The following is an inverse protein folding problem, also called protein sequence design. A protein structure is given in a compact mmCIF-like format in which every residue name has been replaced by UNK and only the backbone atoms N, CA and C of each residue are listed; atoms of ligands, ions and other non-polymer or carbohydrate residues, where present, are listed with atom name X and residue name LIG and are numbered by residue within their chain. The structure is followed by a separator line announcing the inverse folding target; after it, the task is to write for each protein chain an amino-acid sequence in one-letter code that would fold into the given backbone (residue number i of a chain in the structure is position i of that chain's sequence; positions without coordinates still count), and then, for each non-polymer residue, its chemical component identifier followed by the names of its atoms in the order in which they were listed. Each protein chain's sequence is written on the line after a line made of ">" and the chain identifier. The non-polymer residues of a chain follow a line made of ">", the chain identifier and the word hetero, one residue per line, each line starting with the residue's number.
data_IF_437197674443
#
_entry.id   IF_437197674443
#
_cell.length_a   1.000
_cell.length_b   1.000
_cell.length_c   1.000
_cell.angle_alpha   90.00
_cell.angle_beta   90.00
_cell.angle_gamma   90.00
#
_symmetry.space_group_name_H-M   'P 1'
#
loop_
_entity.id
_entity.type
_entity.pdbx_description
1 polymer ?
#
# COMPACT_ATOMS: atom_id res chain seq x y z
N UNK A 1 11.88 58.84 26.01
CA UNK A 1 11.29 57.81 25.65
C UNK A 1 11.58 56.96 24.19
N UNK A 2 12.15 56.14 23.99
CA UNK A 2 12.74 55.74 23.10
C UNK A 2 11.82 54.15 23.03
N UNK A 3 11.20 54.00 21.81
CA UNK A 3 10.63 52.96 21.30
C UNK A 3 11.60 52.35 20.91
N UNK A 4 11.68 50.90 21.59
CA UNK A 4 12.95 49.44 20.99
C UNK A 4 11.71 48.74 19.63
N UNK A 5 11.66 49.03 18.35
CA UNK A 5 11.23 48.22 17.64
C UNK A 5 12.31 47.02 17.20
N UNK A 6 11.36 45.45 17.89
CA UNK A 6 12.11 44.33 17.93
C UNK A 6 11.51 43.64 16.48
N UNK A 7 12.33 43.52 15.58
CA UNK A 7 11.92 42.99 14.16
C UNK A 7 12.04 41.49 14.45
N UNK A 8 11.09 41.03 14.39
CA UNK A 8 11.23 39.55 14.19
C UNK A 8 11.77 38.56 12.90
N UNK A 9 12.90 37.97 12.97
CA UNK A 9 13.58 37.25 11.48
C UNK A 9 12.69 36.18 11.60
N UNK A 10 11.23 35.99 10.71
CA UNK A 10 11.10 34.74 10.39
C UNK A 10 11.60 34.39 9.18
N UNK A 11 12.82 33.30 9.20
CA UNK A 11 13.69 32.68 8.10
C UNK A 11 12.81 31.63 7.92
N UNK A 12 12.23 31.69 7.04
CA UNK A 12 11.04 30.45 6.18
C UNK A 12 12.02 29.48 5.72
N UNK A 13 12.54 28.30 6.66
CA UNK A 13 13.40 27.46 6.18
C UNK A 13 12.27 26.63 4.72
N UNK A 14 12.57 27.01 3.89
CA UNK A 14 12.44 25.91 2.67
C UNK A 14 12.97 24.80 2.30
N UNK A 15 12.08 23.81 2.98
CA UNK A 15 12.24 22.57 3.01
C UNK A 15 12.13 21.89 1.19
N UNK A 16 13.32 22.27 0.57
CA UNK A 16 13.35 21.68 -0.41
C UNK A 16 13.49 20.58 -0.84
N UNK A 17 12.95 19.46 -0.18
CA UNK A 17 13.40 18.19 -0.39
C UNK A 17 13.79 17.71 -1.89
N UNK A 18 14.69 17.90 -2.42
CA UNK A 18 15.54 17.30 -3.96
C UNK A 18 14.41 16.30 -3.78
N UNK A 19 14.18 15.96 -5.25
CA UNK A 19 13.56 14.53 -5.61
C UNK A 19 14.88 13.35 -5.21
N UNK A 20 14.03 12.44 -4.84
CA UNK A 20 14.84 11.30 -4.49
C UNK A 20 14.65 10.58 -6.20
N UNK A 21 16.08 10.53 -6.39
CA UNK A 21 16.18 10.00 -7.92
C UNK A 21 16.56 8.03 -7.17
N UNK A 22 14.76 7.54 -7.60
CA UNK A 22 14.62 6.73 -7.43
C UNK A 22 14.87 5.29 -8.85
N UNK A 23 15.47 4.96 -8.59
CA UNK A 23 15.99 3.62 -9.61
C UNK A 23 15.36 2.43 -9.12
N UNK A 24 13.99 2.22 -10.31
CA UNK A 24 13.67 1.23 -10.48
C UNK A 24 14.25 0.18 -11.01
N UNK A 25 13.76 -1.18 -10.06
CA UNK A 25 14.63 -2.80 -10.81
C UNK A 25 13.95 -2.89 -11.81
N UNK A 26 14.61 -3.96 -12.88
CA UNK A 26 14.34 -4.28 -14.29
C UNK A 26 13.29 -5.18 -14.01
N UNK A 27 11.88 -5.57 -14.60
CA UNK A 27 10.64 -5.54 -14.66
C UNK A 27 10.63 -7.25 -14.08
N UNK A 28 11.78 -7.99 -14.94
CA UNK A 28 12.71 -8.89 -15.10
C UNK A 28 12.76 -10.01 -13.56
N UNK A 29 13.39 -8.80 -13.22
CA UNK A 29 13.57 -9.28 -11.93
C UNK A 29 12.88 -9.33 -10.60
N UNK A 30 12.07 -8.44 -10.50
CA UNK A 30 10.62 -8.43 -10.08
C UNK A 30 9.27 -9.48 -9.75
N UNK A 31 9.65 -10.15 -11.57
CA UNK A 31 9.04 -11.03 -11.75
C UNK A 31 9.78 -12.35 -11.40
N UNK A 32 11.38 -12.67 -11.31
CA UNK A 32 11.56 -13.51 -10.60
C UNK A 32 11.65 -13.41 -9.02
N UNK A 33 11.88 -12.65 -8.45
CA UNK A 33 11.66 -12.11 -7.16
C UNK A 33 9.95 -12.90 -6.60
N UNK A 34 8.96 -12.45 -7.41
CA UNK A 34 7.72 -13.41 -7.51
C UNK A 34 7.70 -14.82 -7.16
N UNK A 35 8.15 -15.32 -8.34
CA UNK A 35 8.51 -16.76 -8.33
C UNK A 35 9.07 -16.99 -7.42
N UNK A 36 10.02 -17.09 -6.64
CA UNK A 36 10.98 -17.38 -5.83
C UNK A 36 10.24 -17.07 -4.10
N UNK A 37 9.02 -16.79 -4.14
CA UNK A 37 8.33 -16.23 -3.13
C UNK A 37 8.72 -15.12 -2.54
N UNK A 38 9.10 -14.26 -3.12
CA UNK A 38 9.72 -13.23 -2.54
C UNK A 38 8.67 -11.93 -2.57
N UNK A 39 8.67 -11.22 -1.80
CA UNK A 39 7.71 -9.59 -1.88
C UNK A 39 8.73 -8.48 -2.78
N UNK A 40 7.82 -7.78 -3.37
CA UNK A 40 8.48 -6.82 -4.47
C UNK A 40 7.63 -5.68 -4.08
N UNK A 41 8.42 -4.44 -3.74
CA UNK A 41 7.28 -3.17 -3.85
C UNK A 41 6.76 -2.31 -5.55
N UNK A 42 5.52 -2.14 -5.10
CA UNK A 42 4.81 -1.95 -6.52
C UNK A 42 4.53 -0.60 -6.30
N UNK A 43 4.88 0.41 -6.83
CA UNK A 43 4.13 2.22 -6.98
C UNK A 43 3.85 2.36 -7.67
N UNK A 44 2.82 3.02 -8.48
CA UNK A 44 1.96 3.42 -8.87
C UNK A 44 2.05 5.16 -9.15
N UNK A 45 1.61 5.44 -10.25
CA UNK A 45 1.46 7.18 -10.76
C UNK A 45 1.29 8.56 -9.85
N UNK A 46 2.20 9.26 -9.75
CA UNK A 46 1.96 10.40 -8.63
C UNK A 46 0.51 11.06 -8.80
N UNK A 47 0.08 11.15 -10.50
CA UNK A 47 -1.62 11.49 -10.32
C UNK A 47 -2.41 10.67 -9.97
N UNK A 48 -1.80 9.29 -9.74
CA UNK A 48 -3.27 8.16 -9.15
C UNK A 48 -3.13 8.30 -7.74
N UNK A 49 -2.69 7.29 -7.11
CA UNK A 49 -2.19 7.06 -5.72
C UNK A 49 -1.39 7.45 -4.57
N UNK A 50 -0.61 7.66 -5.64
CA UNK A 50 1.39 8.00 -4.85
C UNK A 50 1.26 7.10 -3.88
N UNK A 51 1.34 5.62 -4.56
CA UNK A 51 1.31 4.85 -3.10
C UNK A 51 2.12 3.63 -3.29
N UNK A 52 2.53 3.16 -2.32
CA UNK A 52 3.54 1.72 -2.78
C UNK A 52 3.46 0.45 -1.91
N UNK A 53 2.52 -0.64 -2.90
CA UNK A 53 2.41 -2.07 -1.88
C UNK A 53 3.43 -3.01 -2.22
N UNK A 54 3.28 -3.22 -0.89
CA UNK A 54 4.05 -4.56 -0.73
C UNK A 54 3.65 -5.95 -1.14
N UNK A 55 3.82 -6.37 -2.85
CA UNK A 55 3.58 -7.66 -3.18
C UNK A 55 3.98 -8.85 -3.23
N UNK A 56 3.35 -10.09 -2.57
CA UNK A 56 3.96 -11.57 -2.89
C UNK A 56 2.89 -12.62 -3.79
N UNK A 57 3.42 -13.64 -4.47
CA UNK A 57 2.18 -14.66 -5.00
C UNK A 57 1.44 -14.91 -3.39
N UNK A 58 0.33 -15.34 -3.60
CA UNK A 58 -0.41 -15.54 -2.39
C UNK A 58 -0.57 -17.48 -2.01
N UNK A 59 0.10 -17.91 -3.52
CA UNK A 59 0.49 -19.22 -3.54
C UNK A 59 1.67 -19.80 -2.83
N UNK A 60 2.16 -19.20 -2.38
CA UNK A 60 4.08 -18.39 -1.72
C UNK A 60 3.88 -18.32 -0.05
N UNK A 61 2.46 -17.14 0.24
CA UNK A 61 2.51 -16.29 1.10
C UNK A 61 2.86 -17.28 2.42
N UNK A 62 3.93 -16.85 3.15
CA UNK A 62 4.19 -17.23 4.91
C UNK A 62 3.76 -16.71 5.87
N UNK A 63 3.50 -16.97 6.96
CA UNK A 63 3.18 -16.34 8.30
C UNK A 63 4.20 -15.10 8.29
N UNK A 64 4.97 -15.53 8.30
CA UNK A 64 6.56 -14.18 8.16
C UNK A 64 6.67 -13.25 7.34
N UNK A 65 5.25 -13.58 6.25
CA UNK A 65 5.60 -12.18 4.88
C UNK A 65 4.43 -11.79 5.54
N UNK A 66 3.18 -12.33 5.87
CA UNK A 66 2.30 -11.40 6.50
C UNK A 66 2.74 -10.76 7.75
N UNK A 67 3.47 -11.25 8.85
CA UNK A 67 3.81 -10.40 9.71
C UNK A 67 4.44 -9.41 9.46
N UNK A 68 5.22 -9.31 8.37
CA UNK A 68 6.52 -8.15 7.96
C UNK A 68 5.44 -7.14 7.09
N UNK A 69 4.53 -7.85 6.21
CA UNK A 69 3.31 -6.67 5.74
C UNK A 69 2.61 -5.96 6.68
N UNK A 70 2.41 -6.62 8.04
CA UNK A 70 1.38 -6.10 8.98
C UNK A 70 2.22 -5.09 9.73
N UNK A 71 3.67 -5.14 10.07
CA UNK A 71 4.55 -4.31 11.15
C UNK A 71 5.49 -3.35 9.95
N UNK A 72 5.50 -3.74 8.95
CA UNK A 72 6.66 -2.80 8.17
C UNK A 72 5.70 -1.87 6.93
N UNK A 73 4.56 -3.06 6.99
CA UNK A 73 4.01 -1.84 5.28
C UNK A 73 2.49 -0.95 6.09
N UNK A 74 2.43 -1.55 7.17
CA UNK A 74 1.34 -0.74 8.30
C UNK A 74 -0.14 -0.63 7.76
N UNK A 75 -0.41 -1.48 6.48
CA UNK A 75 -1.58 -0.97 5.53
C UNK A 75 -2.56 -1.62 5.35
N UNK A 76 -3.48 -2.21 4.98
CA UNK A 76 -4.24 -3.08 4.77
C UNK A 76 -3.93 -4.03 3.87
N UNK A 77 -3.53 -5.88 4.46
CA UNK A 77 -3.94 -6.60 3.62
C UNK A 77 -4.71 -7.53 2.83
N UNK A 78 -4.84 -7.30 1.80
CA UNK A 78 -5.47 -7.58 0.24
C UNK A 78 -5.47 -9.27 -0.29
N UNK A 79 -6.06 -9.48 -0.59
CA UNK A 79 -6.32 -10.83 -1.16
C UNK A 79 -6.83 -10.37 -2.75
N UNK A 80 -5.98 -9.99 -3.81
CA UNK A 80 -7.35 -10.27 -5.13
C UNK A 80 -7.88 -11.22 -5.56
N UNK A 81 -9.27 -11.52 -5.74
CA UNK A 81 -9.87 -12.45 -6.10
C UNK A 81 -10.32 -12.74 -7.52
N UNK A 82 -10.90 -13.61 -8.32
CA UNK A 82 -12.12 -13.82 -9.43
C UNK A 82 -13.40 -13.09 -9.05
N UNK A 83 -14.38 -12.99 -9.45
CA UNK A 83 -15.56 -12.45 -8.83
C UNK A 83 -16.15 -13.98 -8.24
N UNK A 84 -16.02 -14.91 -9.37
CA UNK A 84 -16.66 -16.28 -9.27
C UNK A 84 -16.16 -17.62 -8.26
N UNK A 85 -14.74 -17.02 -7.91
CA UNK A 85 -14.05 -17.45 -6.76
C UNK A 85 -14.97 -16.74 -5.16
N UNK A 86 -15.10 -15.39 -5.02
CA UNK A 86 -15.72 -14.53 -4.19
C UNK A 86 -17.24 -14.88 -4.03
N UNK A 87 -17.98 -14.96 -4.67
CA UNK A 87 -19.59 -15.95 -5.29
C UNK A 87 -19.47 -17.38 -4.44
N UNK A 88 -18.43 -18.56 -5.11
CA UNK A 88 -18.54 -19.72 -4.65
C UNK A 88 -18.28 -19.35 -2.81
N UNK A 89 -17.41 -18.36 -2.32
CA UNK A 89 -17.24 -18.44 -0.66
C UNK A 89 -18.40 -17.46 -0.01
N UNK A 90 -19.42 -17.10 -0.93
CA UNK A 90 -20.32 -16.43 -0.24
C UNK A 90 -20.00 -14.95 0.44
N UNK A 91 -18.81 -14.36 -0.45
CA UNK A 91 -18.48 -13.23 0.19
C UNK A 91 -18.79 -11.92 -0.61
N UNK A 92 -19.62 -11.03 -0.01
CA UNK A 92 -20.40 -9.85 -0.85
C UNK A 92 -19.41 -8.73 -0.34
N UNK A 93 -19.91 -7.23 -1.60
CA UNK A 93 -19.26 -6.33 -1.18
C UNK A 93 -19.32 -5.66 0.18
N UNK A 94 -18.27 -5.06 0.96
CA UNK A 94 -18.54 -4.73 1.47
C UNK A 94 -19.48 -3.27 1.75
N UNK A 95 -19.69 -2.47 0.70
CA UNK A 95 -20.65 -1.71 0.74
C UNK A 95 -21.65 -1.47 -0.78
N UNK A 96 -23.03 -1.54 -0.52
CA UNK A 96 -24.09 -2.11 -1.67
C UNK A 96 -23.63 -0.46 -2.20
N UNK A 97 -23.06 0.57 -1.90
CA UNK A 97 -23.13 1.49 -2.67
C UNK A 97 -21.94 2.18 -2.28
N UNK A 98 -20.81 1.83 -3.83
CA UNK A 98 -19.33 2.12 -3.61
C UNK A 98 -19.36 3.66 -3.68
N UNK A 99 -18.54 4.59 -3.12
CA UNK A 99 -18.48 5.64 -3.11
C UNK A 99 -17.09 6.33 -3.14
N UNK A 100 -16.16 5.33 -3.08
CA UNK A 100 -14.32 5.45 -3.47
C UNK A 100 -14.45 5.89 -4.79
N UNK A 101 -13.66 7.39 -5.03
CA UNK A 101 -12.83 7.66 -5.74
C UNK A 101 -12.08 6.51 -7.45
N UNK A 102 -11.63 5.86 -6.37
CA UNK A 102 -11.15 4.51 -7.47
C UNK A 102 -11.81 3.50 -7.35
N UNK A 103 -13.39 3.29 -6.81
CA UNK A 103 -13.88 2.13 -7.42
C UNK A 103 -13.66 1.03 -6.93
N UNK A 104 -12.83 0.77 -5.66
CA UNK A 104 -11.83 -0.55 -5.94
C UNK A 104 -13.04 -1.26 -4.87
N UNK A 105 -13.92 -2.58 -5.47
CA UNK A 105 -14.34 -3.43 -4.85
C UNK A 105 -13.71 -4.24 -3.67
N UNK A 106 -13.64 -3.93 -2.62
CA UNK A 106 -13.34 -4.05 -1.39
C UNK A 106 -15.18 -5.17 -1.04
N UNK A 107 -14.61 -6.54 -0.93
CA UNK A 107 -15.87 -6.89 0.04
C UNK A 107 -15.58 -7.18 1.69
N UNK A 108 -16.52 -7.61 2.19
CA UNK A 108 -16.50 -7.68 3.39
C UNK A 108 -15.11 -8.49 3.86
N UNK A 109 -14.57 -7.95 5.05
CA UNK A 109 -13.62 -8.67 5.75
C UNK A 109 -13.40 -9.95 6.31
N UNK A 110 -12.13 -11.15 6.19
CA UNK A 110 -12.48 -12.71 6.10
C UNK A 110 -11.32 -12.33 7.03
N UNK A 111 -10.95 -14.01 7.92
CA UNK A 111 -10.16 -14.12 9.02
C UNK A 111 -10.50 -15.68 9.10
N UNK A 112 -9.25 -16.57 9.63
CA UNK A 112 -9.08 -17.94 9.60
C UNK A 112 -10.02 -18.55 10.81
N UNK A 113 -10.53 -19.67 10.22
CA UNK A 113 -11.77 -20.15 11.39
C UNK A 113 -10.72 -20.64 12.14
N UNK A 114 -11.17 -21.09 13.52
CA UNK A 114 -10.21 -21.81 14.66
C UNK A 114 -9.30 -22.41 14.25
N UNK A 115 -9.76 -23.62 13.42
CA UNK A 115 -9.19 -24.72 12.73
C UNK A 115 -7.62 -24.71 12.10
N UNK A 116 -7.34 -23.55 11.86
CA UNK A 116 -5.87 -23.19 10.85
C UNK A 116 -5.27 -22.09 12.16
#
# INVERSE_FOLDING_TARGET
>A
MEETSTRSNNQEISDKKEPLDIKFDPISDALAAIRNGECVIVVDDEGRENEGDLICAAQFATPQQINFMAVEGRGLICLAMQGDKLDDLDLPLMVDRNTDSNQTAFTVSIDAGPEF
#
